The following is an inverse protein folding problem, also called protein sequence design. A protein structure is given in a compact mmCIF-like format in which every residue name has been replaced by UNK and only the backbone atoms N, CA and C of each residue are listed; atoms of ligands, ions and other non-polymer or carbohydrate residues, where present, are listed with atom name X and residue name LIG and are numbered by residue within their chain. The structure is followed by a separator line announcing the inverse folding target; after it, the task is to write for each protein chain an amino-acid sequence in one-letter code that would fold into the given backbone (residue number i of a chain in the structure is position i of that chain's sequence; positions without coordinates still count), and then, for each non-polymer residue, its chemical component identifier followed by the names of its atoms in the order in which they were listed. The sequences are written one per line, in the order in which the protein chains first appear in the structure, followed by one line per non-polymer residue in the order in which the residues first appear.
data_IF_774081871862
#
_entry.id   IF_774081871862
#
_cell.length_a   1.000
_cell.length_b   1.000
_cell.length_c   1.000
_cell.angle_alpha   90.00
_cell.angle_beta   90.00
_cell.angle_gamma   90.00
#
_symmetry.space_group_name_H-M   'P 1'
#
loop_
_entity.id
_entity.type
_entity.pdbx_description
1 polymer ?
#
# COMPACT_ATOMS: atom_id res chain seq x y z
N UNK A 1 15.16 25.74 -17.75
CA UNK A 1 14.35 24.13 -18.11
C UNK A 1 12.95 25.16 -17.87
N UNK A 2 12.29 25.84 -18.46
CA UNK A 2 10.94 25.45 -18.57
C UNK A 2 9.96 24.43 -18.66
N UNK A 3 9.46 24.05 -17.48
CA UNK A 3 8.59 23.34 -17.00
C UNK A 3 7.28 23.76 -17.83
N UNK A 4 7.38 22.77 -19.03
CA UNK A 4 6.15 22.96 -19.88
C UNK A 4 4.63 22.65 -19.30
N UNK A 5 4.09 23.49 -18.59
CA UNK A 5 2.59 23.24 -17.78
C UNK A 5 1.99 21.94 -18.73
N UNK A 6 2.20 20.41 -18.31
CA UNK A 6 1.09 19.67 -18.89
C UNK A 6 -0.34 20.34 -18.84
N UNK A 7 -1.33 20.21 -19.44
CA UNK A 7 -2.48 20.59 -19.52
C UNK A 7 -3.06 19.48 -18.70
N UNK A 8 -2.87 20.03 -17.44
CA UNK A 8 -3.49 19.51 -16.06
C UNK A 8 -5.04 19.46 -16.36
N UNK A 9 -6.09 18.62 -16.58
CA UNK A 9 -7.20 18.55 -16.11
C UNK A 9 -7.64 19.10 -14.58
N UNK A 10 -8.58 19.55 -14.36
CA UNK A 10 -8.87 20.14 -13.17
C UNK A 10 -8.56 19.31 -11.93
N UNK A 11 -8.76 19.48 -10.75
CA UNK A 11 -8.67 18.37 -9.18
C UNK A 11 -9.88 17.69 -9.31
N UNK A 12 -10.12 16.04 -8.91
CA UNK A 12 -11.17 15.45 -9.16
C UNK A 12 -12.03 15.29 -10.46
N UNK A 13 -11.39 15.51 -11.65
CA UNK A 13 -11.97 15.22 -12.86
C UNK A 13 -11.08 14.27 -13.68
N UNK A 14 -10.24 13.93 -13.62
CA UNK A 14 -9.18 13.08 -13.86
C UNK A 14 -8.34 12.05 -12.43
N UNK A 15 -8.68 10.93 -13.21
CA UNK A 15 -7.26 9.88 -12.05
C UNK A 15 -6.48 9.22 -12.59
N UNK A 16 -5.17 9.67 -12.13
CA UNK A 16 -4.09 9.14 -12.72
C UNK A 16 -2.85 8.54 -12.08
N UNK A 17 -2.70 6.93 -12.15
CA UNK A 17 -1.28 6.60 -11.05
C UNK A 17 0.00 7.39 -11.45
N UNK A 18 0.11 7.85 -10.14
CA UNK A 18 1.06 8.79 -10.31
C UNK A 18 1.61 8.65 -9.25
N UNK A 19 3.20 8.42 -8.66
CA UNK A 19 4.45 8.12 -8.70
C UNK A 19 4.76 9.03 -7.61
N UNK A 20 5.23 10.55 -8.42
CA UNK A 20 5.32 12.27 -7.66
C UNK A 20 4.24 12.52 -6.87
N UNK A 21 3.27 12.25 -6.81
CA UNK A 21 2.52 12.78 -6.13
C UNK A 21 2.42 11.91 -5.05
N UNK A 22 2.34 10.22 -5.17
CA UNK A 22 2.82 9.86 -3.57
C UNK A 22 3.91 10.05 -2.69
N UNK A 23 4.85 10.31 -3.72
CA UNK A 23 6.36 11.11 -3.05
C UNK A 23 5.73 12.46 -2.24
N UNK A 24 5.10 13.37 -3.33
CA UNK A 24 4.42 14.33 -2.23
C UNK A 24 4.07 14.15 -0.83
N UNK A 25 3.13 13.54 -1.08
CA UNK A 25 2.23 12.89 0.32
C UNK A 25 3.07 12.12 1.24
N UNK A 26 4.15 12.07 0.97
CA UNK A 26 4.78 11.06 2.15
C UNK A 26 5.35 12.08 2.34
N UNK A 27 5.91 13.28 1.89
CA UNK A 27 7.01 14.86 2.17
C UNK A 27 6.13 15.60 3.30
N UNK A 28 4.62 15.26 2.70
CA UNK A 28 3.46 16.11 3.41
C UNK A 28 3.34 15.56 4.99
N UNK A 29 3.11 13.96 4.79
CA UNK A 29 2.90 13.57 6.05
C UNK A 29 4.16 13.69 6.92
N UNK A 30 5.53 13.50 6.40
CA UNK A 30 6.80 13.81 7.04
C UNK A 30 6.67 15.25 7.79
N UNK A 31 6.22 16.35 7.22
CA UNK A 31 6.07 17.76 7.84
C UNK A 31 4.85 17.78 8.83
N UNK A 32 4.27 16.83 9.09
CA UNK A 32 2.64 17.18 9.88
C UNK A 32 3.06 16.26 10.88
N UNK A 33 3.86 15.26 10.71
CA UNK A 33 4.18 14.32 11.90
C UNK A 33 5.21 14.91 12.56
N UNK A 34 6.48 15.52 11.89
CA UNK A 34 7.92 15.72 11.87
C UNK A 34 9.01 15.10 12.29
N UNK A 35 9.08 13.94 11.98
CA UNK A 35 9.08 12.58 12.76
C UNK A 35 9.30 11.88 11.23
N UNK A 36 10.49 11.26 11.39
CA UNK A 36 10.73 10.04 10.23
C UNK A 36 9.82 9.15 9.98
N UNK A 37 8.91 8.78 8.49
CA UNK A 37 7.69 7.86 8.54
C UNK A 37 8.10 6.78 8.85
N UNK A 38 9.29 5.82 8.54
CA UNK A 38 9.68 5.08 8.97
C UNK A 38 9.41 4.50 10.96
N UNK A 39 9.78 5.58 11.34
CA UNK A 39 9.73 5.67 12.66
C UNK A 39 8.14 5.54 12.96
N UNK A 40 7.69 7.01 12.55
CA UNK A 40 5.54 7.03 12.60
C UNK A 40 5.41 5.70 12.03
N UNK A 41 5.47 4.70 11.22
CA UNK A 41 5.32 3.75 10.90
C UNK A 41 5.45 2.31 11.80
N UNK A 42 6.40 2.39 12.93
CA UNK A 42 7.46 1.14 13.27
C UNK A 42 6.69 1.12 14.47
N UNK A 43 6.27 2.19 14.92
CA UNK A 43 5.61 2.21 16.36
C UNK A 43 4.59 1.33 16.80
N UNK A 44 3.82 2.72 16.30
CA UNK A 44 1.76 1.91 16.10
C UNK A 44 1.40 1.37 15.36
N UNK A 45 2.49 0.94 13.99
CA UNK A 45 1.88 -0.98 13.16
C UNK A 45 2.97 -1.39 13.22
N UNK A 46 4.32 -1.27 12.98
CA UNK A 46 5.10 -2.68 12.48
C UNK A 46 5.35 -3.43 13.93
N UNK A 47 5.62 -2.92 14.95
CA UNK A 47 5.77 -3.29 16.58
C UNK A 47 4.74 -3.77 16.75
N UNK A 48 3.53 -3.14 17.08
CA UNK A 48 2.91 -4.04 17.72
C UNK A 48 1.78 -4.96 17.31
N UNK A 49 2.07 -5.78 15.50
CA UNK A 49 2.10 -6.50 15.12
C UNK A 49 3.14 -7.44 14.76
N UNK A 50 4.45 -7.47 15.67
CA UNK A 50 5.22 -8.42 15.82
C UNK A 50 6.05 -8.38 14.70
N UNK A 51 6.28 -7.60 13.49
CA UNK A 51 6.99 -7.22 12.52
C UNK A 51 8.55 -7.85 12.89
N UNK A 52 9.14 -7.88 12.30
CA UNK A 52 10.97 -8.39 12.66
C UNK A 52 11.63 -7.11 12.31
N UNK A 53 13.10 -6.73 12.88
CA UNK A 53 13.65 -5.54 12.26
C UNK A 53 14.28 -5.50 11.25
N UNK A 54 13.77 -6.53 9.94
CA UNK A 54 14.21 -6.65 9.64
C UNK A 54 13.80 -5.81 7.52
N UNK A 55 12.73 -5.00 8.01
CA UNK A 55 12.13 -4.11 7.24
C UNK A 55 12.61 -2.93 7.47
N UNK A 56 12.99 -1.93 6.02
CA UNK A 56 13.19 -0.72 5.88
C UNK A 56 12.36 -0.11 4.91
N UNK A 57 12.50 1.69 5.41
CA UNK A 57 12.21 2.02 4.24
C UNK A 57 12.65 3.46 4.01
N UNK A 58 12.70 3.52 2.47
CA UNK A 58 13.78 4.38 2.29
C UNK A 58 13.62 5.62 1.01
N UNK A 59 13.66 6.72 1.12
CA UNK A 59 13.61 7.45 0.42
C UNK A 59 14.84 7.34 -1.25
N UNK A 60 14.51 8.75 -1.94
CA UNK A 60 16.06 8.72 -3.07
C UNK A 60 16.91 9.76 -1.84
N UNK A 61 18.41 9.12 -2.75
CA UNK A 61 19.45 9.54 -2.09
C UNK A 61 19.93 11.01 -2.02
N UNK A 62 19.15 12.12 -2.75
CA UNK A 62 18.22 13.29 -2.65
C UNK A 62 17.21 13.91 -2.36
N UNK A 63 16.41 13.32 -1.21
CA UNK A 63 15.14 13.60 -0.46
C UNK A 63 15.42 13.86 0.74
N UNK A 64 16.45 14.42 1.71
CA UNK A 64 16.73 14.90 2.81
C UNK A 64 16.33 15.98 3.00
N UNK A 65 15.30 16.34 3.86
CA UNK A 65 15.07 17.68 4.23
C UNK A 65 15.08 18.47 5.72
N UNK A 66 15.25 19.12 6.22
CA UNK A 66 15.72 19.49 7.24
C UNK A 66 14.28 20.52 8.12
N UNK A 67 13.63 19.53 9.30
CA UNK A 67 12.77 20.07 10.14
C UNK A 67 12.95 20.25 11.75
N UNK A 68 12.93 21.34 12.09
CA UNK A 68 13.33 21.69 13.40
C UNK A 68 15.05 21.45 14.20
N UNK A 69 15.64 21.81 12.96
CA UNK A 69 17.02 21.64 13.15
C UNK A 69 17.83 19.86 12.70
N UNK A 70 16.81 19.15 12.58
CA UNK A 70 17.24 17.50 12.38
C UNK A 70 17.05 17.22 10.67
N UNK A 71 17.91 16.63 10.44
CA UNK A 71 17.90 16.17 8.49
C UNK A 71 17.03 15.00 8.56
N UNK A 72 16.34 14.86 8.13
CA UNK A 72 15.39 13.83 7.83
C UNK A 72 15.48 13.06 6.60
N UNK A 73 14.80 12.50 6.29
CA UNK A 73 15.25 11.81 4.83
C UNK A 73 13.35 11.54 4.43
N UNK A 74 13.00 12.23 3.56
CA UNK A 74 11.49 12.09 2.99
C UNK A 74 11.41 10.84 2.48
N UNK A 75 10.55 9.56 2.61
CA UNK A 75 10.59 8.41 1.80
C UNK A 75 10.10 8.44 0.56
N UNK A 76 10.14 7.12 -0.43
CA UNK A 76 9.23 7.25 -1.24
C UNK A 76 8.16 6.43 -0.76
N UNK A 77 7.07 6.75 -2.01
CA UNK A 77 5.81 5.80 -1.43
C UNK A 77 5.51 5.43 -2.95
N UNK A 78 6.36 5.41 -4.11
CA UNK A 78 6.06 4.84 -5.20
C UNK A 78 7.35 4.37 -5.17
N UNK A 79 7.73 3.04 -5.82
CA UNK A 79 8.98 2.15 -6.24
C UNK A 79 9.09 2.70 -7.54
N UNK A 80 10.37 3.38 -7.47
CA UNK A 80 11.67 3.96 -7.88
C UNK A 80 12.60 3.49 -7.55
N UNK A 81 13.52 3.65 -8.46
CA UNK A 81 14.77 3.20 -8.54
C UNK A 81 15.75 3.40 -6.78
N UNK A 82 15.97 2.94 -5.95
CA UNK A 82 16.60 2.97 -4.83
C UNK A 82 15.66 3.47 -3.57
N UNK A 83 14.44 3.31 -4.01
CA UNK A 83 13.34 3.65 -2.39
C UNK A 83 11.93 2.92 -2.71
N UNK A 84 11.58 2.87 -1.66
CA UNK A 84 10.46 2.24 -1.29
C UNK A 84 10.31 1.28 -0.04
N UNK A 85 9.47 0.52 0.45
CA UNK A 85 9.77 -0.09 1.58
C UNK A 85 10.60 -1.41 1.10
N UNK A 86 11.31 -2.45 1.96
CA UNK A 86 11.89 -3.09 1.81
C UNK A 86 11.36 -4.25 3.30
N UNK A 87 10.71 -5.20 2.15
CA UNK A 87 10.32 -5.85 3.14
C UNK A 87 10.10 -7.23 3.37
N UNK A 88 10.09 -8.47 4.34
CA UNK A 88 10.19 -10.34 4.13
C UNK A 88 8.43 -10.00 3.57
N UNK A 89 8.22 -11.41 3.06
CA UNK A 89 7.43 -12.00 2.85
C UNK A 89 6.36 -11.74 4.32
N UNK A 90 6.87 -12.75 5.76
CA UNK A 90 6.06 -12.49 6.53
C UNK A 90 5.58 -11.89 7.15
N UNK A 91 6.48 -10.39 7.08
CA UNK A 91 6.24 -9.34 7.93
C UNK A 91 5.06 -8.38 6.95
N UNK A 92 5.16 -8.35 6.02
CA UNK A 92 4.22 -7.80 4.60
C UNK A 92 2.52 -8.78 5.04
N UNK A 93 2.77 -10.19 5.38
CA UNK A 93 1.82 -10.97 5.38
C UNK A 93 1.02 -10.51 6.30
N UNK A 94 1.84 -10.04 7.67
CA UNK A 94 1.26 -9.57 9.31
C UNK A 94 0.56 -8.12 8.95
N UNK A 95 0.57 -7.60 8.03
CA UNK A 95 0.08 -6.21 7.66
C UNK A 95 -1.44 -6.56 6.48
N UNK A 96 -0.82 -7.51 5.55
CA UNK A 96 -2.18 -8.33 5.09
C UNK A 96 -3.47 -8.84 6.24
N UNK A 97 -2.67 -9.40 7.40
CA UNK A 97 -3.39 -10.03 8.61
C UNK A 97 -4.18 -8.54 8.91
N UNK A 98 -3.01 -7.93 9.74
CA UNK A 98 -3.85 -6.79 10.57
C UNK A 98 -4.97 -5.85 9.72
N UNK A 99 -5.13 -5.49 8.25
CA UNK A 99 -5.87 -5.42 7.60
C UNK A 99 -7.31 -6.04 7.42
N UNK A 100 -7.20 -7.39 7.15
CA UNK A 100 -7.75 -8.43 6.95
C UNK A 100 -8.87 -8.52 8.53
N UNK A 101 -8.39 -8.40 9.19
CA UNK A 101 -8.99 -8.07 10.69
C UNK A 101 -9.51 -6.96 11.06
N UNK A 102 -9.45 -6.11 9.99
CA UNK A 102 -10.12 -4.86 10.03
C UNK A 102 -9.46 -3.71 10.99
N UNK A 103 -7.94 -4.43 11.52
CA UNK A 103 -7.26 -2.86 11.92
C UNK A 103 -7.05 -4.02 13.51
N UNK A 104 -7.94 -4.76 13.97
CA UNK A 104 -7.78 -5.75 15.04
C UNK A 104 -6.30 -6.47 14.71
N UNK A 105 -5.65 -6.39 16.15
CA UNK A 105 -4.79 -7.39 16.42
C UNK A 105 -4.59 -7.56 17.45
N UNK A 106 -4.32 -8.93 18.46
CA UNK A 106 -3.97 -9.50 19.45
C UNK A 106 -4.84 -8.27 20.58
N UNK A 107 -6.37 -8.67 19.73
CA UNK A 107 -7.59 -7.48 21.14
C UNK A 107 -6.99 -6.16 20.94
N UNK A 108 -6.63 -5.73 20.34
CA UNK A 108 -6.13 -3.88 20.23
C UNK A 108 -6.96 -3.69 18.84
N UNK A 109 -7.01 -2.58 18.66
CA UNK A 109 -7.03 -1.73 17.47
C UNK A 109 -6.31 -1.23 17.65
N UNK A 110 -4.91 -1.57 16.43
CA UNK A 110 -3.78 -0.76 15.86
C UNK A 110 -4.56 0.33 14.72
N UNK A 111 -5.35 0.17 13.61
CA UNK A 111 -6.42 0.75 13.15
C UNK A 111 -7.90 0.62 13.70
N UNK A 112 -8.42 1.97 12.98
CA UNK A 112 -9.98 1.84 13.16
C UNK A 112 -10.68 1.21 12.31
N UNK A 113 -11.57 0.92 12.62
CA UNK A 113 -12.30 0.21 11.55
C UNK A 113 -12.86 1.07 10.66
N UNK A 114 -13.03 2.19 10.87
CA UNK A 114 -13.40 3.48 10.21
C UNK A 114 -12.87 3.65 9.24
N UNK A 115 -11.49 3.67 9.50
CA UNK A 115 -10.35 3.69 8.08
C UNK A 115 -10.32 2.53 7.32
N UNK A 116 -10.43 1.79 7.79
CA UNK A 116 -10.35 0.46 7.25
C UNK A 116 -11.62 0.62 5.68
N UNK A 117 -13.06 0.78 6.42
CA UNK A 117 -14.12 1.17 5.01
C UNK A 117 -13.79 2.10 4.62
N UNK A 118 -12.81 3.20 5.54
CA UNK A 118 -12.94 4.84 3.99
C UNK A 118 -11.68 4.42 3.23
N UNK A 119 -10.57 3.69 3.54
CA UNK A 119 -9.40 2.96 3.13
C UNK A 119 -10.29 2.14 1.55
N UNK A 120 -11.38 1.36 1.92
CA UNK A 120 -11.44 0.29 0.74
C UNK A 120 -12.99 1.03 0.36
N UNK A 121 -13.36 2.75 0.38
CA UNK A 121 -14.64 2.78 -0.96
C UNK A 121 -13.73 3.03 -1.95
N UNK A 122 -14.21 2.68 -2.79
CA UNK A 122 -13.88 3.29 -4.47
C UNK A 122 -13.94 4.59 -4.78
N UNK A 123 -12.76 5.43 -5.56
CA UNK A 123 -12.91 6.59 -5.68
C UNK A 123 -13.55 6.80 -7.41
N UNK A 124 -14.86 8.07 -7.46
CA UNK A 124 -15.59 7.93 -8.18
C UNK A 124 -15.12 7.85 -9.41
N UNK A 125 -13.76 8.55 -9.56
CA UNK A 125 -13.17 8.25 -11.23
C UNK A 125 -12.72 7.50 -11.71
N UNK A 126 -12.40 6.11 -10.48
CA UNK A 126 -11.52 4.82 -10.92
C UNK A 126 -12.09 3.56 -9.64
N UNK A 127 -13.40 3.21 -10.27
CA UNK A 127 -13.94 2.44 -9.22
C UNK A 127 -13.12 1.07 -8.52
N UNK A 128 -12.10 0.50 -9.19
CA UNK A 128 -11.15 -0.65 -8.91
C UNK A 128 -9.79 0.17 -7.72
N UNK A 129 -9.88 1.27 -6.99
CA UNK A 129 -9.16 1.71 -6.62
C UNK A 129 -9.79 2.87 -5.25
N UNK A 130 -9.54 2.54 -4.13
CA UNK A 130 -9.68 3.16 -3.21
C UNK A 130 -8.17 4.22 -2.56
N UNK A 131 -7.80 4.25 -1.50
CA UNK A 131 -7.01 4.93 -0.44
C UNK A 131 -5.65 4.45 -0.90
N UNK A 132 -4.96 4.20 -1.97
CA UNK A 132 -3.79 4.04 -2.34
C UNK A 132 -4.15 2.08 -2.43
N UNK A 133 -5.34 1.67 -2.35
CA UNK A 133 -5.90 0.22 -2.37
C UNK A 133 -6.10 -0.07 -3.82
N UNK A 134 -5.73 -1.09 -4.66
CA UNK A 134 -6.01 -1.64 -5.43
C UNK A 134 -7.27 -2.64 -5.13
N UNK A 135 -8.57 -1.90 -5.43
CA UNK A 135 -10.08 -2.87 -5.34
C UNK A 135 -10.06 -4.08 -6.23
N UNK A 136 -10.90 -4.81 -5.70
CA UNK A 136 -11.42 -6.21 -6.80
C UNK A 136 -13.02 -5.91 -7.39
N UNK A 137 -13.43 -4.36 -7.29
CA UNK A 137 -14.73 -4.20 -7.80
C UNK A 137 -15.25 -4.43 -9.08
N UNK A 138 -16.11 -5.73 -8.80
CA UNK A 138 -16.56 -6.61 -10.16
C UNK A 138 -15.96 -6.99 -10.71
N UNK A 139 -15.35 -7.68 -9.69
CA UNK A 139 -13.81 -8.60 -10.49
C UNK A 139 -13.14 -7.96 -11.83
N UNK A 140 -12.54 -6.62 -11.70
CA UNK A 140 -12.23 -6.21 -12.72
C UNK A 140 -10.98 -6.21 -13.01
N UNK A 141 -10.05 -6.34 -11.91
CA UNK A 141 -8.20 -6.69 -11.61
C UNK A 141 -8.44 -7.91 -12.55
N UNK A 142 -8.29 -9.21 -11.52
CA UNK A 142 -8.90 -10.37 -11.04
C UNK A 142 -9.94 -11.23 -10.93
N UNK A 143 -10.60 -12.19 -12.42
CA UNK A 143 -11.82 -12.51 -12.12
C UNK A 143 -11.65 -13.15 -11.51
N UNK A 144 -10.63 -14.15 -10.99
CA UNK A 144 -10.76 -15.67 -10.53
C UNK A 144 -11.08 -15.17 -8.59
N UNK A 145 -10.65 -13.92 -8.12
CA UNK A 145 -10.61 -13.71 -7.46
C UNK A 145 -12.12 -12.90 -6.28
N UNK A 146 -12.68 -13.06 -5.44
CA UNK A 146 -14.06 -12.81 -4.83
C UNK A 146 -13.46 -11.00 -5.47
N UNK A 147 -14.34 -10.44 -5.19
CA UNK A 147 -15.02 -8.92 -5.75
C UNK A 147 -15.07 -7.99 -4.79
N UNK A 148 -15.37 -8.19 -3.39
CA UNK A 148 -14.32 -7.43 -2.36
C UNK A 148 -12.57 -7.93 -1.92
N UNK A 149 -12.27 -8.74 -2.30
CA UNK A 149 -10.41 -8.65 -2.71
C UNK A 149 -10.05 -6.97 -2.55
N UNK A 150 -9.34 -7.10 -2.14
CA UNK A 150 -8.26 -6.05 -2.16
C UNK A 150 -6.82 -6.14 -1.80
N UNK A 151 -6.18 -5.13 -2.97
CA UNK A 151 -4.57 -5.86 -3.21
C UNK A 151 -3.38 -4.29 -2.57
N UNK A 152 -2.44 -4.81 -2.27
CA UNK A 152 -0.96 -3.83 -2.31
C UNK A 152 -0.17 -4.08 -3.44
N UNK A 153 0.04 -3.70 -4.78
CA UNK A 153 0.71 -4.12 -5.55
C UNK A 153 1.62 -3.19 -5.97
N UNK A 154 3.11 -4.03 -6.29
CA UNK A 154 4.03 -3.87 -6.24
C UNK A 154 4.77 -3.85 -7.90
N UNK A 155 5.89 -2.90 -8.07
CA UNK A 155 6.32 -3.20 -9.24
C UNK A 155 7.12 -4.28 -9.35
N UNK A 156 7.30 -5.66 -10.32
CA UNK A 156 8.28 -6.84 -10.33
C UNK A 156 6.98 -7.96 -9.90
N UNK A 157 5.93 -7.53 -10.17
CA UNK A 157 4.72 -8.69 -9.59
C UNK A 157 4.96 -9.04 -8.14
N UNK A 158 5.19 -7.94 -7.15
CA UNK A 158 5.03 -7.77 -5.73
C UNK A 158 3.43 -7.64 -5.55
N UNK A 159 2.94 -8.88 -4.92
CA UNK A 159 0.89 -8.83 -4.79
C UNK A 159 1.11 -9.28 -3.13
N UNK A 160 0.36 -8.61 -2.40
CA UNK A 160 -0.50 -8.53 -1.31
C UNK A 160 -1.95 -8.62 -1.58
N UNK A 161 -2.27 -9.88 -1.63
CA UNK A 161 -3.69 -10.10 -1.82
C UNK A 161 -4.69 -10.75 -0.15
N UNK A 162 -5.50 -9.87 0.01
CA UNK A 162 -6.41 -9.70 1.11
C UNK A 162 -8.03 -10.30 0.25
N UNK A 163 -8.68 -11.17 1.11
CA UNK A 163 -9.69 -11.45 0.56
C UNK A 163 -10.63 -11.84 2.11
N UNK A 164 -11.18 -10.76 2.06
CA UNK A 164 -12.14 -11.12 3.60
C UNK A 164 -13.26 -12.31 3.34
N UNK A 165 -13.45 -12.45 2.15
CA UNK A 165 -14.70 -13.74 2.24
C UNK A 165 -14.13 -15.19 2.53
N UNK A 166 -12.90 -15.38 2.56
CA UNK A 166 -12.41 -16.70 2.68
C UNK A 166 -11.25 -16.51 3.78
N UNK A 167 -11.00 -15.55 4.47
CA UNK A 167 -10.53 -15.21 5.60
C UNK A 167 -8.75 -15.70 5.01
N UNK A 168 -8.34 -15.12 3.57
CA UNK A 168 -7.08 -15.36 3.10
C UNK A 168 -6.31 -14.39 3.16
N UNK A 169 -5.22 -14.04 3.32
CA UNK A 169 -4.12 -12.97 3.05
C UNK A 169 -2.43 -13.89 2.46
N UNK A 170 -2.42 -13.77 1.17
CA UNK A 170 -1.51 -14.05 0.20
C UNK A 170 -0.56 -13.11 -0.06
N UNK A 171 0.71 -13.47 -0.61
CA UNK A 171 1.80 -12.73 -0.65
C UNK A 171 2.58 -13.39 -1.59
N UNK A 172 1.96 -12.89 -2.45
CA UNK A 172 3.08 -13.03 -3.79
C UNK A 172 4.19 -11.99 -4.23
N UNK A 173 5.52 -13.13 -4.54
CA UNK A 173 7.00 -12.17 -4.51
C UNK A 173 7.37 -12.30 -6.15
N UNK A 174 7.81 -11.03 -7.07
CA UNK A 174 8.38 -11.73 -8.23
C UNK A 174 7.81 -12.35 -9.09
N UNK A 175 6.55 -12.63 -8.68
CA UNK A 175 5.40 -13.41 -9.96
C UNK A 175 5.21 -12.80 -11.39
N UNK A 176 5.08 -13.46 -12.24
CA UNK A 176 4.28 -13.21 -13.14
C UNK A 176 3.63 -12.62 -13.55
N UNK A 177 3.19 -11.01 -13.46
CA UNK A 177 1.74 -10.57 -13.62
C UNK A 177 0.77 -12.05 -14.18
N UNK A 178 1.07 -11.81 -15.60
CA UNK A 178 0.06 -12.99 -16.23
C UNK A 178 -0.20 -14.25 -15.06
N UNK A 179 0.70 -14.63 -14.25
CA UNK A 179 0.09 -16.01 -13.53
C UNK A 179 -0.58 -15.67 -12.61
N UNK A 180 -1.21 -14.46 -11.96
CA UNK A 180 -1.43 -14.05 -10.83
C UNK A 180 -3.04 -14.48 -10.56
N UNK A 181 -4.13 -14.28 -12.05
CA UNK A 181 -4.89 -15.03 -11.49
C UNK A 181 -5.15 -16.11 -11.69
N UNK A 182 -4.82 -16.94 -12.80
CA UNK A 182 -4.59 -18.09 -12.72
C UNK A 182 -4.33 -18.94 -10.89
N UNK A 183 -3.34 -18.29 -10.07
CA UNK A 183 -2.79 -18.21 -8.79
C UNK A 183 -4.30 -18.46 -8.14
N UNK A 184 -5.26 -17.46 -8.50
CA UNK A 184 -6.08 -16.78 -6.92
C UNK A 184 -7.01 -17.93 -7.54
N UNK A 185 -7.36 -18.28 -8.75
CA UNK A 185 -8.25 -19.51 -9.27
C UNK A 185 -7.79 -20.89 -8.76
N UNK A 186 -6.43 -21.12 -8.85
CA UNK A 186 -6.02 -22.66 -7.54
C UNK A 186 -6.20 -22.50 -6.53
N UNK A 187 -6.40 -21.65 -5.73
CA UNK A 187 -6.63 -21.15 -4.21
C UNK A 187 -7.92 -21.13 -4.36
N UNK A 188 -8.71 -20.53 -4.64
CA UNK A 188 -9.96 -20.85 -4.53
C UNK A 188 -10.85 -22.05 -4.95
N UNK A 189 -10.14 -22.56 -5.81
CA UNK A 189 -10.33 -24.22 -5.76
C UNK A 189 -10.19 -24.83 -4.67
N UNK A 190 -9.21 -24.53 -4.19
CA UNK A 190 -8.00 -25.26 -2.72
C UNK A 190 -9.10 -25.09 -1.58
N UNK A 191 -9.81 -24.23 -1.60
CA UNK A 191 -10.70 -23.69 -0.33
C UNK A 191 -11.99 -24.27 -0.38
N UNK A 192 -12.40 -24.79 -1.49
CA UNK A 192 -13.78 -24.91 -2.06
C UNK A 192 -15.05 -24.28 -2.34
#
# INVERSE_FOLDING_TARGET
MLFRSRDLRPPGEFWEYNDVRVNRLALALLRLWRRPLPEVFREPVMDPIGASSDWEWHGYRNSYIEIDGARMQSVSGGSHWGGGVFINAQDQARIGLLLLNRGLWDGRHILSEEWIDRMLEPCPLLRNYGYLWWLNTGRALYPSAPADSYYARGAGGNLTWIDPAHDVVAVLRWTDPAAMDDFMKKTMTALG
#
